data_IF_478515805634
#
_entry.id   IF_478515805634
#
_cell.length_a   1.000
_cell.length_b   1.000
_cell.length_c   1.000
_cell.angle_alpha   90.00
_cell.angle_beta   90.00
_cell.angle_gamma   90.00
#
_symmetry.space_group_name_H-M   'P 1'
#
loop_
_entity.id
_entity.type
_entity.pdbx_description
1 polymer ?
#
# COMPACT_ATOMS: atom_id res chain seq x y z
N UNK A 1 -32.50 26.41 -53.72
CA UNK A 1 -30.80 26.73 -53.34
C UNK A 1 -30.68 27.24 -52.25
N UNK A 2 -31.68 27.07 -51.04
CA UNK A 2 -30.79 27.51 -49.84
C UNK A 2 -30.53 26.28 -48.71
N UNK A 3 -30.77 24.94 -49.01
CA UNK A 3 -30.09 23.80 -48.25
C UNK A 3 -29.08 23.05 -48.43
N UNK A 4 -28.30 23.66 -49.67
CA UNK A 4 -26.81 22.97 -50.32
C UNK A 4 -25.69 23.89 -49.29
N UNK A 5 -26.18 25.38 -48.62
CA UNK A 5 -25.29 26.18 -48.65
C UNK A 5 -24.94 25.71 -46.45
N UNK A 6 -26.34 25.09 -46.01
CA UNK A 6 -26.45 24.57 -44.76
C UNK A 6 -25.96 22.99 -44.97
N UNK A 7 -25.64 22.56 -45.91
CA UNK A 7 -24.89 21.35 -45.89
C UNK A 7 -23.59 21.31 -45.75
N UNK A 8 -22.94 22.11 -46.14
CA UNK A 8 -21.72 22.61 -46.30
C UNK A 8 -21.05 23.39 -45.37
N UNK A 9 -21.79 24.09 -44.29
CA UNK A 9 -21.99 24.48 -43.06
C UNK A 9 -21.95 23.64 -41.91
N UNK A 10 -22.15 22.76 -41.79
CA UNK A 10 -22.42 21.71 -40.92
C UNK A 10 -21.47 20.93 -41.03
N UNK A 11 -21.37 20.38 -42.61
CA UNK A 11 -19.72 19.60 -42.48
C UNK A 11 -18.80 20.03 -41.96
N UNK A 12 -18.62 21.43 -42.32
CA UNK A 12 -17.41 22.52 -41.97
C UNK A 12 -17.15 22.10 -40.38
N UNK A 13 -18.33 22.57 -39.61
CA UNK A 13 -18.39 22.19 -38.03
C UNK A 13 -17.88 21.02 -37.94
N UNK A 14 -18.62 20.06 -38.36
CA UNK A 14 -18.37 18.75 -37.94
C UNK A 14 -16.74 18.06 -38.37
N UNK A 15 -15.82 19.02 -39.49
CA UNK A 15 -14.90 18.44 -39.39
C UNK A 15 -13.28 19.30 -38.56
N UNK A 16 -14.21 20.63 -38.17
CA UNK A 16 -13.48 21.71 -37.16
C UNK A 16 -13.95 21.08 -35.50
N UNK A 17 -14.51 20.37 -35.14
CA UNK A 17 -14.65 19.78 -34.33
C UNK A 17 -13.95 18.16 -33.80
N UNK A 18 -13.42 17.82 -35.16
CA UNK A 18 -12.42 16.89 -35.61
C UNK A 18 -11.21 16.67 -35.24
N UNK A 19 -10.74 18.45 -35.54
CA UNK A 19 -9.35 19.03 -35.74
C UNK A 19 -8.56 18.96 -34.12
N UNK A 20 -10.02 19.27 -33.33
CA UNK A 20 -9.31 19.96 -31.67
C UNK A 20 -8.78 18.53 -30.71
N UNK A 21 -9.43 17.49 -31.15
CA UNK A 21 -8.47 16.27 -30.35
C UNK A 21 -7.45 16.23 -31.12
N UNK A 22 -6.45 16.52 -31.18
CA UNK A 22 -5.13 16.37 -31.81
C UNK A 22 -4.08 17.55 -30.92
N UNK A 23 -3.74 17.41 -29.82
CA UNK A 23 -3.24 18.01 -29.18
C UNK A 23 -3.08 17.65 -27.67
N UNK A 24 -3.32 16.59 -26.89
CA UNK A 24 -3.28 16.46 -25.76
C UNK A 24 -2.72 14.98 -25.48
N UNK A 25 -1.00 14.37 -25.99
CA UNK A 25 -0.87 13.22 -25.71
C UNK A 25 -0.05 13.86 -24.43
N UNK A 26 -1.23 13.58 -23.58
CA UNK A 26 -0.42 14.09 -22.17
C UNK A 26 -0.92 11.69 -21.58
N UNK A 27 0.80 11.46 -21.91
CA UNK A 27 1.38 10.42 -20.87
C UNK A 27 0.16 9.66 -20.24
N UNK A 28 -0.37 8.83 -20.43
CA UNK A 28 -1.72 8.13 -20.30
C UNK A 28 -0.69 6.98 -19.40
N UNK A 29 -0.09 7.18 -18.26
CA UNK A 29 0.45 5.88 -17.20
C UNK A 29 -0.36 5.15 -17.37
N UNK A 30 -0.33 4.10 -17.89
CA UNK A 30 -1.15 2.93 -17.37
C UNK A 30 -0.63 1.95 -16.57
N UNK A 31 -1.90 2.59 -15.27
CA UNK A 31 -1.04 1.93 -14.19
C UNK A 31 -0.97 0.01 -14.30
N UNK A 32 -0.15 -0.48 -15.13
CA UNK A 32 0.61 -1.69 -14.86
C UNK A 32 0.06 -2.50 -13.35
N UNK A 33 -0.85 -3.04 -12.86
CA UNK A 33 -1.07 -3.36 -12.03
C UNK A 33 -1.29 -4.35 -11.51
N UNK A 34 0.37 -5.26 -12.24
CA UNK A 34 1.01 -6.50 -12.15
C UNK A 34 1.18 -6.92 -10.87
N UNK A 35 -0.57 -7.43 -10.40
CA UNK A 35 -0.51 -8.51 -9.07
C UNK A 35 0.06 -9.69 -9.31
N UNK A 36 1.02 -10.28 -10.53
CA UNK A 36 1.58 -11.47 -9.95
C UNK A 36 2.98 -11.51 -10.66
N UNK A 37 3.77 -11.39 -9.45
CA UNK A 37 5.29 -11.66 -9.33
C UNK A 37 5.67 -13.05 -9.81
N UNK A 38 5.75 -13.70 -11.06
CA UNK A 38 6.34 -14.58 -11.30
C UNK A 38 7.32 -14.74 -11.00
N UNK A 39 7.98 -15.11 -9.74
CA UNK A 39 9.45 -14.95 -9.44
C UNK A 39 10.74 -16.27 -10.04
N UNK A 40 10.40 -15.62 -11.50
CA UNK A 40 11.57 -16.06 -12.70
C UNK A 40 13.40 -15.90 -11.55
N UNK A 41 13.28 -17.07 -10.82
CA UNK A 41 15.04 -17.24 -10.76
C UNK A 41 15.49 -17.33 -12.25
N UNK A 42 15.87 -16.58 -12.25
CA UNK A 42 17.25 -16.26 -13.45
C UNK A 42 18.46 -16.78 -13.32
N UNK A 43 19.13 -17.88 -13.54
CA UNK A 43 20.51 -18.30 -12.94
C UNK A 43 21.36 -17.35 -13.36
N UNK A 44 22.37 -17.10 -11.74
CA UNK A 44 23.44 -16.13 -12.44
C UNK A 44 24.34 -15.95 -13.46
N UNK A 45 24.03 -15.57 -14.96
CA UNK A 45 24.77 -15.74 -15.82
C UNK A 45 25.70 -14.15 -15.72
N UNK A 46 27.16 -14.60 -15.55
CA UNK A 46 27.92 -13.08 -16.14
C UNK A 46 27.52 -12.87 -17.10
N UNK A 47 26.84 -12.07 -17.36
CA UNK A 47 26.60 -10.91 -19.03
C UNK A 47 26.73 -9.58 -18.60
N UNK A 48 28.14 -9.28 -18.55
CA UNK A 48 28.83 -8.01 -18.76
C UNK A 48 28.19 -7.05 -18.55
N UNK A 49 28.13 -6.04 -17.19
CA UNK A 49 27.74 -4.90 -16.88
C UNK A 49 28.16 -4.26 -18.28
N UNK A 50 26.86 -3.82 -18.60
CA UNK A 50 26.81 -2.47 -19.64
C UNK A 50 27.21 -1.76 -19.11
N UNK A 51 28.97 -0.87 -19.30
CA UNK A 51 28.92 0.30 -19.41
C UNK A 51 28.78 0.53 -20.82
N UNK A 52 27.23 0.68 -20.79
CA UNK A 52 26.72 0.78 -22.42
C UNK A 52 26.48 2.85 -21.64
N UNK A 53 27.11 3.60 -22.58
CA UNK A 53 27.48 4.76 -22.50
C UNK A 53 25.68 5.71 -22.44
N UNK A 54 25.05 5.55 -21.49
CA UNK A 54 24.27 6.69 -21.36
C UNK A 54 25.15 7.80 -21.38
N UNK A 55 25.17 8.22 -22.62
CA UNK A 55 25.47 9.67 -22.88
C UNK A 55 24.21 10.38 -23.08
N UNK A 56 23.10 10.21 -22.70
CA UNK A 56 21.60 11.13 -23.01
C UNK A 56 20.83 10.76 -22.01
N UNK A 57 21.11 9.74 -21.35
CA UNK A 57 19.61 9.33 -20.42
C UNK A 57 19.97 10.33 -18.84
N UNK A 58 19.31 11.16 -18.43
CA UNK A 58 19.44 11.74 -17.18
C UNK A 58 18.98 10.36 -16.30
N UNK A 59 20.31 10.45 -15.72
CA UNK A 59 20.20 9.48 -14.00
C UNK A 59 19.78 9.90 -12.69
N UNK A 60 19.05 9.64 -11.84
CA UNK A 60 18.41 10.37 -10.36
C UNK A 60 18.89 9.35 -9.20
N UNK A 61 19.58 9.69 -8.22
CA UNK A 61 19.19 9.30 -6.89
C UNK A 61 17.91 9.69 -6.13
N UNK A 62 17.23 8.19 -5.74
CA UNK A 62 15.73 8.17 -5.58
C UNK A 62 15.84 8.22 -3.81
N UNK A 63 15.47 9.72 -3.35
CA UNK A 63 15.27 10.07 -1.53
C UNK A 63 14.18 9.19 -1.18
N UNK A 64 14.19 9.28 -0.13
CA UNK A 64 13.19 8.42 0.93
C UNK A 64 11.58 8.68 0.64
N UNK A 65 10.73 8.00 0.75
CA UNK A 65 9.27 8.23 0.65
C UNK A 65 8.74 9.17 2.20
N UNK A 66 8.22 10.20 1.32
CA UNK A 66 7.60 10.81 2.62
C UNK A 66 6.38 9.74 2.91
N UNK A 67 5.83 10.63 4.48
CA UNK A 67 4.65 9.87 4.94
C UNK A 67 3.61 9.99 3.93
N UNK A 68 2.75 9.25 4.59
CA UNK A 68 1.27 8.94 3.39
C UNK A 68 0.53 10.70 3.73
N UNK A 69 -0.06 11.45 3.34
CA UNK A 69 -0.95 12.35 3.36
C UNK A 69 -2.21 11.58 3.45
N UNK A 70 -3.04 11.62 4.73
CA UNK A 70 -4.46 11.12 4.75
C UNK A 70 -5.24 11.60 3.77
N UNK A 71 -5.24 12.88 3.70
CA UNK A 71 -6.25 13.88 3.00
C UNK A 71 -6.05 13.10 1.24
N UNK A 72 -5.07 12.97 0.75
CA UNK A 72 -4.97 12.82 -0.71
C UNK A 72 -4.92 11.42 -1.30
N UNK A 73 -4.47 10.71 0.22
CA UNK A 73 -3.75 9.53 0.55
C UNK A 73 -2.76 8.99 -0.82
N UNK A 74 -1.83 9.98 -0.75
CA UNK A 74 -0.63 9.91 -1.66
C UNK A 74 1.02 10.86 -0.90
N UNK A 75 1.94 10.10 -0.89
CA UNK A 75 3.09 9.98 -0.97
C UNK A 75 4.39 10.76 -2.08
N UNK A 76 5.01 10.96 -1.69
CA UNK A 76 6.07 12.03 -2.34
C UNK A 76 6.98 11.54 -2.26
N UNK A 77 8.44 11.25 -2.98
CA UNK A 77 9.51 11.37 -3.10
C UNK A 77 10.42 12.50 -3.73
N UNK A 78 11.53 12.50 -3.52
CA UNK A 78 12.43 13.44 -4.35
C UNK A 78 13.45 12.79 -5.15
N UNK A 79 13.53 12.92 -6.19
CA UNK A 79 14.50 12.78 -7.33
C UNK A 79 15.60 14.06 -7.21
N UNK A 80 16.98 13.24 -6.99
CA UNK A 80 18.04 14.37 -7.64
C UNK A 80 18.72 13.88 -8.49
N UNK A 81 19.26 14.64 -9.30
CA UNK A 81 20.03 14.52 -10.61
C UNK A 81 21.59 14.44 -10.10
N UNK A 82 22.10 12.90 -10.48
CA UNK A 82 23.00 12.28 -10.36
C UNK A 82 24.32 12.60 -11.62
N UNK A 83 23.89 12.77 -12.87
CA UNK A 83 24.63 12.55 -14.21
C UNK A 83 23.45 12.70 -15.32
N UNK A 84 23.29 13.98 -16.22
CA UNK A 84 23.07 14.91 -17.31
C UNK A 84 23.67 15.93 -17.55
N UNK A 85 22.87 16.16 -19.01
CA UNK A 85 23.10 17.24 -19.31
C UNK A 85 22.68 18.27 -18.46
N UNK A 86 22.48 19.68 -18.78
CA UNK A 86 21.65 20.96 -18.73
C UNK A 86 20.14 20.83 -19.21
N UNK A 87 19.88 19.87 -19.85
CA UNK A 87 18.42 19.87 -20.37
C UNK A 87 18.01 18.97 -19.11
N UNK A 88 18.19 18.10 -18.56
CA UNK A 88 17.66 17.10 -17.16
C UNK A 88 17.44 18.33 -16.42
N UNK A 89 16.33 18.14 -15.72
CA UNK A 89 15.76 18.81 -14.06
C UNK A 89 16.81 18.32 -13.29
N UNK A 90 17.14 19.23 -12.21
CA UNK A 90 18.11 19.11 -11.15
C UNK A 90 16.99 18.13 -10.18
N UNK A 91 15.93 18.27 -10.06
CA UNK A 91 15.16 17.70 -9.03
C UNK A 91 13.68 17.28 -9.61
N UNK A 92 13.57 16.07 -9.15
CA UNK A 92 12.10 16.09 -10.01
C UNK A 92 11.15 15.86 -8.39
N UNK A 93 9.99 15.21 -8.20
CA UNK A 93 9.45 15.00 -7.13
C UNK A 93 8.18 14.31 -8.34
N UNK A 94 8.03 12.89 -7.58
CA UNK A 94 7.33 12.05 -8.06
C UNK A 94 6.30 11.79 -6.46
N UNK A 95 5.41 11.41 -7.42
CA UNK A 95 4.12 11.20 -6.47
C UNK A 95 3.40 9.55 -6.47
N UNK A 96 3.33 8.91 -5.54
CA UNK A 96 2.96 7.23 -5.64
C UNK A 96 1.39 6.93 -4.41
N UNK A 97 0.73 6.96 -4.78
CA UNK A 97 -0.62 5.85 -4.11
C UNK A 97 -0.42 5.44 -2.96
N UNK A 98 -0.41 5.72 -1.79
CA UNK A 98 -0.03 5.07 -0.48
C UNK A 98 -0.92 3.37 -0.80
N UNK A 99 -0.18 2.70 0.24
CA UNK A 99 -0.74 1.21 0.03
C UNK A 99 -2.05 1.41 1.38
N UNK A 100 -2.72 1.31 1.20
CA UNK A 100 -4.24 0.96 2.25
C UNK A 100 -4.18 -0.05 3.01
N UNK A 101 -3.18 0.31 3.68
CA UNK A 101 -3.25 -0.58 4.81
C UNK A 101 -3.07 0.29 6.15
N UNK A 102 -4.05 -0.74 7.10
CA UNK A 102 -4.76 -0.24 8.30
C UNK A 102 -3.29 -0.99 9.44
N UNK A 103 -2.52 0.05 9.49
CA UNK A 103 -1.58 0.28 10.57
C UNK A 103 -1.98 -0.01 12.01
N UNK A 104 -1.63 -0.67 12.95
CA UNK A 104 -2.42 -0.99 14.17
C UNK A 104 -0.88 -0.78 15.33
N UNK A 105 -0.79 -0.46 16.18
CA UNK A 105 0.19 -0.28 17.63
C UNK A 105 -0.84 -1.73 18.54
N UNK A 106 0.60 -2.65 18.57
CA UNK A 106 -0.25 -3.90 19.35
C UNK A 106 -0.06 -3.68 20.42
N UNK A 107 -1.14 -4.02 21.32
CA UNK A 107 -1.29 -3.73 22.61
C UNK A 107 -0.68 -4.68 23.34
N UNK A 108 -1.03 -4.86 24.43
CA UNK A 108 -0.30 -6.56 25.46
C UNK A 108 -1.66 -7.43 25.36
N UNK A 109 -1.18 -8.40 25.15
CA UNK A 109 -2.32 -9.67 25.96
C UNK A 109 -2.83 -9.66 26.81
N UNK A 110 -4.11 -9.89 27.31
CA UNK A 110 -4.67 -10.13 28.62
C UNK A 110 -4.30 -11.54 29.08
N UNK A 111 -4.49 -11.78 30.46
CA UNK A 111 -3.93 -13.07 30.97
C UNK A 111 -4.94 -13.81 30.38
N UNK A 112 -4.03 -15.19 30.30
CA UNK A 112 -4.86 -16.61 29.67
C UNK A 112 -6.21 -16.71 31.09
N UNK A 113 -7.49 -16.62 30.23
CA UNK A 113 -8.73 -17.00 30.93
C UNK A 113 -9.56 -17.87 30.01
N UNK A 114 -10.17 -19.71 30.59
CA UNK A 114 -10.74 -20.04 29.82
C UNK A 114 -9.71 -20.84 28.01
N UNK A 115 -8.51 -20.79 28.16
CA UNK A 115 -7.83 -20.97 27.50
C UNK A 115 -8.03 -19.99 26.35
N UNK A 116 -8.26 -19.19 26.35
CA UNK A 116 -8.36 -17.31 25.51
C UNK A 116 -7.64 -16.43 26.37
N UNK A 117 -6.58 -15.56 25.10
CA UNK A 117 -6.30 -14.19 25.49
C UNK A 117 -6.88 -13.16 24.69
N UNK A 118 -6.73 -11.92 24.31
CA UNK A 118 -7.07 -11.02 23.85
C UNK A 118 -6.25 -9.94 23.80
N UNK A 119 -6.12 -9.36 23.07
CA UNK A 119 -5.39 -8.11 23.07
C UNK A 119 -6.25 -7.44 21.92
N UNK A 120 -6.28 -6.06 22.77
CA UNK A 120 -6.82 -4.70 22.03
C UNK A 120 -5.58 -4.04 21.82
N UNK A 121 -5.44 -3.64 19.72
CA UNK A 121 -5.02 -3.22 19.12
C UNK A 121 -5.59 -1.61 18.45
N UNK A 122 -4.99 -0.53 18.76
CA UNK A 122 -5.03 0.92 18.46
C UNK A 122 -4.43 1.19 16.91
N UNK A 123 -5.47 2.31 15.78
CA UNK A 123 -5.08 2.53 14.80
C UNK A 123 -3.50 3.41 15.12
N UNK A 124 -2.55 3.20 13.85
CA UNK A 124 -1.45 4.13 13.79
C UNK A 124 -1.92 5.93 13.36
N UNK A 125 -1.39 6.53 13.74
CA UNK A 125 -1.85 8.13 13.20
C UNK A 125 -1.96 8.35 11.77
N UNK A 126 -1.18 7.17 10.84
CA UNK A 126 -1.15 7.56 9.79
C UNK A 126 -1.83 6.39 8.79
N UNK A 127 -2.74 5.64 9.38
CA UNK A 127 -3.58 4.68 8.73
C UNK A 127 -4.51 5.06 7.82
N UNK A 128 -5.35 3.97 6.97
CA UNK A 128 -6.25 4.67 6.35
C UNK A 128 -7.50 5.44 7.05
N UNK A 129 -8.34 6.47 7.23
CA UNK A 129 -9.13 6.77 8.17
C UNK A 129 -10.28 5.48 8.39
N UNK A 130 -10.47 5.03 6.98
CA UNK A 130 -11.43 3.74 6.60
C UNK A 130 -11.84 3.15 7.78
N UNK A 131 -10.28 2.95 8.19
CA UNK A 131 -9.89 1.54 9.18
C UNK A 131 -10.94 1.69 10.66
N UNK A 132 -11.22 0.51 11.24
CA UNK A 132 -11.23 0.45 12.54
C UNK A 132 -10.58 1.73 13.45
N UNK A 133 -10.58 1.95 14.23
CA UNK A 133 -9.92 2.47 15.19
C UNK A 133 -9.16 2.02 16.04
N UNK A 134 -9.92 0.53 16.49
CA UNK A 134 -9.78 0.02 17.33
C UNK A 134 -9.90 -1.52 17.04
N UNK A 135 -8.47 -2.86 16.77
CA UNK A 135 -9.28 -4.28 17.01
C UNK A 135 -9.11 -5.12 18.03
N UNK A 136 -10.00 -6.31 18.15
CA UNK A 136 -9.73 -7.11 19.23
C UNK A 136 -8.93 -8.79 18.55
N UNK A 137 -8.04 -8.65 18.90
CA UNK A 137 -7.17 -9.90 18.68
C UNK A 137 -7.92 -11.28 19.52
N UNK A 138 -8.21 -12.08 19.33
CA UNK A 138 -7.96 -13.25 20.19
C UNK A 138 -7.32 -14.56 19.66
N UNK A 139 -6.53 -14.96 20.62
CA UNK A 139 -5.85 -16.29 20.71
C UNK A 139 -6.31 -17.35 21.35
N UNK A 140 -5.99 -18.83 21.19
CA UNK A 140 -5.76 -19.61 22.30
C UNK A 140 -4.55 -19.25 22.55
N UNK A 141 -4.18 -19.83 24.27
CA UNK A 141 -3.30 -19.74 24.82
C UNK A 141 -3.51 -21.70 25.77
N UNK A 142 -2.67 -21.73 26.63
CA UNK A 142 -2.50 -23.04 27.36
C UNK A 142 -2.09 -22.19 28.96
N UNK A 143 -3.44 -22.91 29.74
CA UNK A 143 -3.23 -22.35 31.17
C UNK A 143 -2.50 -22.81 31.87
N UNK A 144 -1.94 -21.92 32.75
CA UNK A 144 -0.32 -22.09 33.32
C UNK A 144 -0.55 -23.55 34.38
N UNK A 145 0.61 -24.17 34.53
CA UNK A 145 0.22 -25.29 35.47
C UNK A 145 0.01 -24.93 36.83
N UNK A 146 0.08 -23.88 37.39
CA UNK A 146 -0.01 -23.54 38.52
C UNK A 146 -1.33 -23.21 39.02
N UNK A 147 -2.70 -22.93 38.31
CA UNK A 147 -3.95 -22.34 38.02
C UNK A 147 -4.75 -24.05 38.71
N UNK A 148 -4.14 -25.30 37.46
CA UNK A 148 -4.85 -26.91 37.66
C UNK A 148 -4.50 -27.45 39.44
N UNK A 149 -3.67 -26.86 39.90
CA UNK A 149 -3.30 -27.49 41.15
C UNK A 149 -4.46 -27.25 41.96
N UNK A 150 -5.60 -25.51 41.93
CA UNK A 150 -6.02 -25.13 42.75
C UNK A 150 -7.46 -25.35 42.49
N UNK A 151 -7.89 -25.94 41.23
CA UNK A 151 -8.96 -26.70 40.79
C UNK A 151 -9.11 -28.09 41.71
N UNK A 152 -7.92 -28.54 41.48
CA UNK A 152 -8.11 -30.24 41.89
C UNK A 152 -8.00 -30.42 43.38
N UNK A 153 -7.51 -29.43 44.77
CA UNK A 153 -7.43 -29.44 45.72
C UNK A 153 -9.20 -29.02 46.46
N UNK A 154 -9.57 -28.08 45.40
CA UNK A 154 -11.18 -27.99 45.97
C UNK A 154 -11.93 -29.01 45.77
N UNK A 155 -11.82 -29.73 44.71
CA UNK A 155 -12.69 -30.95 44.00
C UNK A 155 -12.34 -32.43 45.47
N UNK A 156 -10.94 -32.25 45.78
CA UNK A 156 -10.99 -33.38 47.22
C UNK A 156 -11.13 -32.69 47.95
N UNK A 157 -11.42 -31.30 48.36
CA UNK A 157 -12.03 -31.07 49.81
C UNK A 157 -13.41 -31.02 50.07
N UNK A 158 -14.30 -31.31 48.87
CA UNK A 158 -15.76 -31.40 48.80
C UNK A 158 -16.15 -33.00 49.13
N UNK A 159 -15.36 -33.86 47.89
CA UNK A 159 -15.33 -35.13 48.14
C UNK A 159 -15.05 -35.91 49.78
N UNK A 160 -14.67 -35.09 50.53
CA UNK A 160 -14.45 -35.56 52.07
C UNK A 160 -15.44 -35.10 53.38
N UNK A 161 -16.22 -34.35 52.65
CA UNK A 161 -17.53 -33.69 53.84
C UNK A 161 -18.62 -34.60 53.49
N UNK A 162 -18.81 -35.45 52.45
CA UNK A 162 -20.37 -36.16 51.88
C UNK A 162 -20.31 -37.55 52.69
N UNK A 163 -19.38 -38.14 53.65
CA UNK A 163 -19.52 -39.43 54.25
C UNK A 163 -19.72 -39.23 56.08
N UNK A 164 -21.42 -38.88 56.12
CA UNK A 164 -21.56 -39.47 57.74
C UNK A 164 -22.57 -40.38 57.00
#
# INVERSE_FOLDING_TARGET
>A
MKLWWSLILVLGIAVSMTAMTVRAESDLWEEDDDGNEVLVRTVRGTKERASSGSAGLCRYVKGQWSECDSKTNMRQRTLSLKKGDKTCEQTKIIQKKCKKACRYDKGTFSACVNMVMTRVDNIKPNSDPSCDPTRRITKRCKPDAVSTKKIAKADRANRKSGKQ
#
